data_IF_478685905732
#
_entry.id   IF_478685905732
#
_cell.length_a   1.000
_cell.length_b   1.000
_cell.length_c   1.000
_cell.angle_alpha   90.00
_cell.angle_beta   90.00
_cell.angle_gamma   90.00
#
_symmetry.space_group_name_H-M   'P 1'
#
loop_
_entity.id
_entity.type
_entity.pdbx_description
1 polymer ?
#
# COMPACT_ATOMS: atom_id res chain seq x y z
N UNK A 1 -11.72 21.21 -26.02
CA UNK A 1 -11.32 20.88 -24.95
C UNK A 1 -11.21 19.30 -24.64
N UNK A 2 -10.11 18.95 -24.49
CA UNK A 2 -10.35 17.27 -24.06
C UNK A 2 -10.39 17.49 -22.92
N UNK A 3 -10.60 16.56 -22.15
CA UNK A 3 -10.78 16.74 -20.81
C UNK A 3 -8.89 16.51 -20.59
N UNK A 4 -8.55 17.24 -19.45
CA UNK A 4 -6.63 16.82 -19.01
C UNK A 4 -7.39 15.62 -18.08
N UNK A 5 -7.50 14.10 -18.41
CA UNK A 5 -6.79 13.00 -17.54
C UNK A 5 -6.42 13.30 -16.30
N UNK A 6 -7.48 13.22 -15.18
CA UNK A 6 -6.04 13.90 -13.64
C UNK A 6 -5.17 12.96 -13.48
N UNK A 7 -4.04 12.83 -13.55
CA UNK A 7 -3.38 11.95 -13.22
C UNK A 7 -3.24 11.97 -12.11
N UNK A 8 -4.20 10.63 -11.34
CA UNK A 8 -4.26 11.23 -10.16
C UNK A 8 -2.88 10.73 -9.32
N UNK A 9 -2.27 11.55 -8.40
CA UNK A 9 -1.14 11.49 -7.47
C UNK A 9 -0.99 9.96 -6.73
N UNK A 10 0.18 9.38 -7.49
CA UNK A 10 0.75 8.49 -7.32
C UNK A 10 0.61 8.56 -5.21
N UNK A 11 0.10 6.86 -4.64
CA UNK A 11 0.20 7.24 -3.48
C UNK A 11 1.73 7.15 -2.96
N UNK A 12 2.57 8.82 -2.27
CA UNK A 12 3.53 8.29 -1.49
C UNK A 12 3.72 8.22 0.02
N UNK A 13 4.88 6.48 0.59
CA UNK A 13 4.30 6.70 1.62
C UNK A 13 5.19 7.70 2.59
N UNK A 14 5.73 8.58 2.42
CA UNK A 14 6.46 9.37 3.31
C UNK A 14 6.44 10.57 3.17
N UNK A 15 4.59 10.89 2.62
CA UNK A 15 4.00 12.30 2.75
C UNK A 15 2.91 11.77 3.99
N UNK A 16 2.39 10.63 4.38
CA UNK A 16 1.68 10.09 5.71
C UNK A 16 2.17 9.69 6.61
N UNK A 17 3.54 9.39 6.92
CA UNK A 17 4.12 8.90 8.30
C UNK A 17 4.43 10.12 9.12
N UNK A 18 3.93 9.68 9.82
CA UNK A 18 4.14 10.34 11.42
C UNK A 18 2.62 11.46 11.51
N UNK A 19 1.83 11.28 10.37
CA UNK A 19 0.40 11.83 10.52
C UNK A 19 -0.52 11.26 11.07
N UNK A 20 -1.50 11.94 11.89
CA UNK A 20 -2.55 11.31 12.46
C UNK A 20 -3.08 10.43 11.81
N UNK A 21 -3.56 9.06 11.93
CA UNK A 21 -4.54 8.38 10.90
C UNK A 21 -5.67 8.96 11.15
N UNK A 22 -6.11 8.47 9.73
CA UNK A 22 -7.18 8.38 9.00
C UNK A 22 -8.01 7.53 8.01
N UNK A 23 -8.77 7.12 7.82
CA UNK A 23 -9.44 6.09 7.79
C UNK A 23 -9.41 6.57 5.54
N UNK A 24 -8.40 5.79 4.51
CA UNK A 24 -8.12 6.17 3.82
C UNK A 24 -6.62 6.02 3.49
N UNK A 25 -5.62 6.73 4.38
CA UNK A 25 -4.65 7.59 4.39
C UNK A 25 -3.32 6.18 3.74
N UNK A 26 -3.93 5.00 4.05
CA UNK A 26 -3.08 3.48 3.92
C UNK A 26 -3.75 2.64 3.38
N UNK A 27 -3.20 3.15 2.00
CA UNK A 27 -4.38 2.43 0.73
C UNK A 27 -3.60 0.74 0.36
N UNK A 28 -2.14 1.08 0.80
CA UNK A 28 -1.56 -0.72 0.36
C UNK A 28 -1.12 -1.14 1.81
N UNK A 29 -1.21 -0.49 3.14
CA UNK A 29 -1.37 -0.72 4.24
C UNK A 29 -0.54 0.14 4.61
N UNK A 30 0.28 -0.44 6.18
CA UNK A 30 0.67 0.27 6.81
C UNK A 30 0.70 -0.16 8.13
N UNK A 31 0.98 0.62 9.30
CA UNK A 31 1.03 0.69 10.68
C UNK A 31 0.95 1.90 11.54
N UNK A 32 -0.27 2.10 12.40
CA UNK A 32 -0.22 3.15 13.54
C UNK A 32 0.30 2.96 14.52
N UNK A 33 1.03 3.76 15.43
CA UNK A 33 1.22 3.63 16.53
C UNK A 33 0.84 5.07 17.61
N UNK A 34 -0.07 4.84 18.81
CA UNK A 34 -0.40 5.60 19.39
C UNK A 34 -1.31 7.03 18.35
N UNK A 35 -1.83 6.75 18.04
CA UNK A 35 -2.68 7.40 16.49
C UNK A 35 -2.35 7.89 15.62
N UNK A 36 -1.18 7.87 15.41
CA UNK A 36 -0.15 7.93 14.25
C UNK A 36 0.67 7.18 13.36
N UNK A 37 0.62 7.59 12.27
CA UNK A 37 1.21 6.77 11.18
C UNK A 37 2.58 5.84 11.59
N UNK A 38 3.02 5.19 11.95
CA UNK A 38 4.11 4.90 11.99
C UNK A 38 4.81 4.02 10.90
N UNK A 39 3.91 3.62 9.76
CA UNK A 39 4.82 2.91 8.94
C UNK A 39 3.72 2.95 7.12
N UNK A 40 4.23 2.72 6.39
CA UNK A 40 3.21 2.71 5.64
C UNK A 40 4.12 1.81 3.99
N UNK A 41 2.67 1.65 3.26
CA UNK A 41 3.28 0.32 2.11
C UNK A 41 3.48 0.99 0.72
N UNK A 42 3.87 1.20 -0.31
CA UNK A 42 4.24 1.80 -1.32
C UNK A 42 3.10 0.51 -2.27
N UNK A 43 2.79 1.38 -3.33
CA UNK A 43 1.84 0.26 -4.28
C UNK A 43 3.01 -0.93 -4.81
N UNK A 44 4.40 -0.39 -5.44
CA UNK A 44 5.36 -1.43 -6.04
C UNK A 44 5.46 -2.22 -4.28
N UNK A 45 6.07 -2.34 -3.25
CA UNK A 45 5.89 -3.20 -2.19
C UNK A 45 5.34 -3.81 -2.17
N UNK A 46 3.25 -3.48 -1.70
CA UNK A 46 2.55 -4.36 -1.88
C UNK A 46 1.97 -5.41 -3.09
N UNK A 47 2.56 -5.04 -4.31
CA UNK A 47 2.51 -5.86 -5.45
C UNK A 47 3.64 -6.63 -5.41
N UNK A 48 4.89 -6.14 -5.13
CA UNK A 48 5.49 -7.91 -4.61
C UNK A 48 5.29 -8.68 -3.56
N UNK A 49 4.71 -7.94 -2.37
CA UNK A 49 4.47 -8.89 -1.38
C UNK A 49 3.12 -9.86 -1.90
N UNK A 50 2.12 -9.30 -2.71
CA UNK A 50 0.98 -10.31 -3.12
C UNK A 50 1.46 -11.35 -4.34
N UNK A 51 2.83 -10.84 -4.99
CA UNK A 51 3.59 -11.16 -6.09
C UNK A 51 3.61 -13.07 -5.06
N UNK A 52 4.67 -12.51 -4.20
CA UNK A 52 5.42 -13.73 -3.31
C UNK A 52 4.01 -14.70 -2.43
N UNK A 53 3.27 -14.06 -2.08
CA UNK A 53 2.21 -14.80 -1.16
C UNK A 53 1.28 -15.54 -2.48
N UNK A 54 0.94 -15.27 -3.75
CA UNK A 54 0.50 -16.20 -4.70
C UNK A 54 1.60 -16.97 -5.23
N UNK A 55 2.88 -17.01 -4.91
CA UNK A 55 3.74 -18.02 -5.36
C UNK A 55 3.85 -18.81 -4.24
N UNK A 56 3.51 -18.91 -2.52
CA UNK A 56 3.57 -19.79 -1.80
C UNK A 56 2.03 -20.57 -1.85
N UNK A 57 1.07 -20.48 -1.72
CA UNK A 57 -0.24 -20.34 -2.15
C UNK A 57 -0.35 -21.46 -3.28
N UNK A 58 0.44 -21.33 -4.48
CA UNK A 58 0.40 -22.26 -5.76
C UNK A 58 1.67 -22.74 -6.03
N UNK A 59 2.50 -22.99 -4.67
CA UNK A 59 3.06 -24.74 -4.68
C UNK A 59 2.29 -25.71 -4.58
N UNK A 60 2.53 -26.70 -5.15
CA UNK A 60 1.83 -27.89 -5.11
C UNK A 60 1.72 -28.56 -3.31
N UNK A 61 0.81 -28.10 -2.99
CA UNK A 61 0.68 -29.01 -1.59
C UNK A 61 1.52 -30.59 -1.74
N UNK A 62 2.36 -30.78 -1.32
CA UNK A 62 3.05 -32.29 -1.38
C UNK A 62 2.21 -33.16 -1.21
N UNK A 63 1.71 -34.08 -2.18
CA UNK A 63 1.08 -34.85 -2.31
C UNK A 63 0.45 -35.96 -1.53
#
# INVERSE_FOLDING_TARGET
MEPEIMKEKKFNPEDVIGKPYRRGMLPYGGSVTRGRISYAVSEEEYLEDMRRLRSVLNKPSDR
#
